data_IF_161375922162
#
_entry.id   IF_161375922162
#
_cell.length_a   1.000
_cell.length_b   1.000
_cell.length_c   1.000
_cell.angle_alpha   90.00
_cell.angle_beta   90.00
_cell.angle_gamma   90.00
#
_symmetry.space_group_name_H-M   'P 1'
#
loop_
_entity.id
_entity.type
_entity.pdbx_description
1 polymer ?
#
# COMPACT_ATOMS: atom_id res chain seq x y z
N UNK A 1 -16.11 -18.94 2.07
CA UNK A 1 -14.82 -18.62 0.90
C UNK A 1 -14.45 -18.12 1.09
N UNK A 2 -12.72 -18.30 1.98
CA UNK A 2 -11.70 -17.16 2.13
C UNK A 2 -10.82 -17.72 0.90
N UNK A 3 -10.98 -16.95 -0.22
CA UNK A 3 -10.48 -16.65 -1.53
C UNK A 3 -9.02 -16.98 -0.92
N UNK A 4 -8.47 -18.07 -1.48
CA UNK A 4 -6.88 -18.31 -1.16
C UNK A 4 -6.42 -17.36 -1.96
N UNK A 5 -6.21 -16.13 -1.34
CA UNK A 5 -4.92 -15.24 -1.77
C UNK A 5 -3.44 -16.00 -1.78
N UNK A 6 -3.44 -16.03 -3.31
CA UNK A 6 -2.28 -16.57 -3.77
C UNK A 6 -0.78 -15.46 -3.01
N UNK A 7 -0.05 -16.35 -3.24
CA UNK A 7 1.76 -15.67 -3.24
C UNK A 7 1.51 -14.29 -4.44
N UNK A 8 0.88 -14.48 -5.45
CA UNK A 8 0.94 -13.97 -6.54
C UNK A 8 0.05 -12.79 -6.62
N UNK A 9 -1.36 -12.96 -6.03
CA UNK A 9 -2.13 -11.91 -5.39
C UNK A 9 -1.73 -10.38 -4.48
N UNK A 10 -0.70 -11.59 -3.43
CA UNK A 10 0.13 -10.44 -2.37
C UNK A 10 1.32 -9.41 -2.92
N UNK A 11 1.71 -10.56 -3.53
CA UNK A 11 3.11 -9.68 -4.57
C UNK A 11 2.53 -8.45 -5.49
N UNK A 12 1.31 -8.94 -6.01
CA UNK A 12 0.79 -7.61 -7.11
C UNK A 12 0.21 -6.77 -6.49
N UNK A 13 -0.57 -6.64 -4.75
CA UNK A 13 -1.31 -5.82 -4.10
C UNK A 13 0.13 -5.12 -3.45
N UNK A 14 1.18 -5.83 -3.46
CA UNK A 14 2.75 -4.93 -2.92
C UNK A 14 2.78 -3.92 -4.06
N UNK A 15 3.04 -4.23 -4.90
CA UNK A 15 3.46 -3.86 -6.31
C UNK A 15 2.60 -2.18 -6.47
N UNK A 16 1.26 -2.38 -6.03
CA UNK A 16 -0.04 -1.50 -6.66
C UNK A 16 0.45 -0.61 -5.26
N UNK A 17 0.96 -1.07 -4.10
CA UNK A 17 0.96 -0.54 -2.89
C UNK A 17 1.96 1.00 -3.15
N UNK A 18 3.20 0.31 -3.48
CA UNK A 18 4.30 0.67 -4.27
C UNK A 18 3.93 1.94 -5.10
N UNK A 19 3.20 1.40 -6.19
CA UNK A 19 3.20 2.47 -6.98
C UNK A 19 2.06 3.65 -6.59
N UNK A 20 1.14 3.46 -5.66
CA UNK A 20 -0.20 4.42 -5.16
C UNK A 20 1.44 5.48 -4.05
N UNK A 21 2.38 4.46 -3.20
CA UNK A 21 3.16 5.75 -2.63
C UNK A 21 3.85 6.29 -3.61
N UNK A 22 4.63 6.11 -4.58
CA UNK A 22 5.65 6.77 -5.20
C UNK A 22 4.46 8.17 -6.17
N UNK A 23 2.76 8.07 -6.46
CA UNK A 23 2.41 8.53 -6.82
C UNK A 23 1.68 9.77 -5.63
N UNK A 24 2.01 9.51 -4.59
CA UNK A 24 1.81 10.24 -3.73
C UNK A 24 3.14 11.25 -3.29
N UNK A 25 4.23 10.79 -3.65
CA UNK A 25 5.35 11.67 -3.51
C UNK A 25 5.45 12.38 -4.51
N UNK A 26 4.76 12.02 -5.77
CA UNK A 26 5.39 12.70 -7.18
C UNK A 26 4.28 13.83 -6.48
N UNK A 27 3.37 13.55 -6.05
CA UNK A 27 1.66 14.70 -6.26
C UNK A 27 3.06 15.90 -4.56
N UNK A 28 3.36 15.38 -3.73
CA UNK A 28 3.68 16.28 -3.25
C UNK A 28 4.95 16.87 -3.53
N UNK A 29 5.63 16.57 -4.39
CA UNK A 29 7.38 17.24 -4.63
C UNK A 29 6.46 18.25 -6.04
N UNK A 30 5.00 18.01 -6.19
CA UNK A 30 4.31 19.28 -6.81
C UNK A 30 3.17 20.29 -6.19
N UNK A 31 3.09 19.76 -5.11
CA UNK A 31 1.50 20.32 -4.49
C UNK A 31 2.27 22.10 -4.22
N UNK A 32 1.30 23.26 -4.98
CA UNK A 32 1.58 24.14 -4.87
C UNK A 32 0.63 25.11 -3.41
N UNK A 33 -0.52 24.56 -3.23
CA UNK A 33 -0.72 25.00 -2.12
C UNK A 33 -1.23 23.83 -0.66
N UNK A 34 -1.71 24.40 0.33
CA UNK A 34 -1.47 23.10 1.62
C UNK A 34 -2.70 22.61 1.64
N UNK A 35 -4.08 22.87 0.77
CA UNK A 35 -4.31 21.64 0.60
C UNK A 35 -4.10 20.58 -1.07
N UNK A 36 -2.98 20.62 -1.31
CA UNK A 36 -2.33 20.02 -1.98
C UNK A 36 -1.60 19.21 -1.37
N UNK A 37 -0.76 19.44 -0.81
CA UNK A 37 0.06 18.77 0.29
C UNK A 37 -0.76 18.24 1.19
N UNK A 38 -2.05 18.53 2.24
CA UNK A 38 -3.09 17.69 2.83
C UNK A 38 -3.73 16.20 1.91
N UNK A 39 -3.94 16.52 0.74
CA UNK A 39 -4.48 15.31 0.01
C UNK A 39 -2.98 14.33 -0.16
N UNK A 40 -1.75 14.69 -0.39
CA UNK A 40 -0.91 14.18 -1.15
C UNK A 40 -0.18 13.36 0.64
N UNK A 41 -0.05 14.09 1.93
CA UNK A 41 0.20 13.58 3.13
C UNK A 41 -1.33 11.96 3.12
N UNK A 42 -2.51 12.34 3.13
CA UNK A 42 -3.30 11.73 3.48
C UNK A 42 -3.21 10.64 1.84
N UNK A 43 -2.76 10.77 1.11
CA UNK A 43 -2.57 9.95 0.42
C UNK A 43 -1.15 8.67 0.19
N UNK A 44 -0.09 9.22 1.25
CA UNK A 44 0.97 8.52 1.57
C UNK A 44 0.37 7.90 2.87
N UNK A 45 -0.76 8.28 4.15
CA UNK A 45 -0.75 7.54 4.97
C UNK A 45 -1.33 6.61 4.56
N UNK A 46 -2.43 6.14 3.52
CA UNK A 46 -3.35 5.70 3.34
C UNK A 46 -2.60 4.54 2.69
N UNK A 47 -1.43 4.51 1.70
CA UNK A 47 -0.41 3.66 1.13
C UNK A 47 0.50 3.04 2.34
N UNK A 48 0.83 3.23 3.32
CA UNK A 48 2.00 2.70 4.32
C UNK A 48 0.48 1.75 4.96
N UNK A 49 -0.54 2.41 5.27
CA UNK A 49 -1.63 1.46 6.12
C UNK A 49 -1.51 -0.01 5.25
N UNK A 50 -1.69 0.31 3.61
CA UNK A 50 -2.14 -0.56 2.59
C UNK A 50 -0.71 -1.31 2.74
N UNK A 51 0.37 -1.05 2.68
CA UNK A 51 1.50 -1.97 2.57
C UNK A 51 1.86 -2.61 4.10
N UNK A 52 1.37 -2.22 5.44
CA UNK A 52 1.26 -2.72 6.76
C UNK A 52 0.21 -3.91 6.99
N UNK A 53 -1.03 -3.91 6.21
CA UNK A 53 -2.04 -4.61 5.71
C UNK A 53 -1.42 -5.93 5.19
N UNK A 54 -0.95 -5.84 3.92
CA UNK A 54 -0.35 -7.06 3.04
C UNK A 54 0.58 -7.54 3.68
N UNK A 55 1.42 -6.79 4.41
CA UNK A 55 2.46 -7.38 5.23
C UNK A 55 1.84 -8.40 6.27
N UNK A 56 1.36 -7.88 6.87
CA UNK A 56 0.32 -8.44 8.12
C UNK A 56 -0.38 -10.42 7.42
N UNK A 57 -0.70 -9.57 6.34
CA UNK A 57 -2.00 -11.11 5.75
C UNK A 57 -0.34 -12.07 5.14
N UNK A 58 0.66 -11.63 4.11
CA UNK A 58 1.60 -12.36 3.87
C UNK A 58 2.32 -13.19 5.01
N UNK A 59 2.69 -12.25 6.32
CA UNK A 59 3.12 -13.37 7.97
C UNK A 59 1.89 -14.04 7.65
N UNK A 60 0.66 -13.90 7.76
CA UNK A 60 -0.37 -15.16 8.30
C UNK A 60 -0.83 -16.00 7.41
N UNK A 61 -0.20 -16.19 6.06
CA UNK A 61 0.05 -16.76 4.77
C UNK A 61 0.86 -17.94 5.12
N UNK A 62 1.96 -17.10 5.43
CA UNK A 62 3.88 -17.90 5.10
C UNK A 62 3.39 -18.77 7.22
N UNK A 63 2.82 -17.96 8.13
CA UNK A 63 2.50 -19.14 9.45
C UNK A 63 1.98 -19.97 9.52
N UNK A 64 1.17 -20.40 8.72
CA UNK A 64 -0.42 -21.25 8.36
C UNK A 64 0.56 -22.60 7.79
N UNK A 65 1.33 -22.48 7.38
CA UNK A 65 2.12 -23.32 6.70
C UNK A 65 2.99 -24.41 7.50
N UNK A 66 3.46 -23.85 8.24
CA UNK A 66 4.12 -25.13 9.41
C UNK A 66 2.53 -26.00 10.29
#
# INVERSE_FOLDING_TARGET
MIASITRKDITDSIEEAKAEMELAKNRMDHAATEREIDIAIHAMIAAEKKMDMLFKVAKGCLGKAQ
#
